data_IF_456390844936
#
_entry.id   IF_456390844936
#
_cell.length_a   1.000
_cell.length_b   1.000
_cell.length_c   1.000
_cell.angle_alpha   90.00
_cell.angle_beta   90.00
_cell.angle_gamma   90.00
#
_symmetry.space_group_name_H-M   'P 1'
#
loop_
_entity.id
_entity.type
_entity.pdbx_description
1 polymer ?
#
# COMPACT_ATOMS: atom_id res chain seq x y z
N UNK A 1 20.80 7.23 -3.26
CA UNK A 1 19.40 7.82 -2.92
C UNK A 1 19.13 8.09 -4.38
N UNK A 2 17.64 7.63 -4.38
CA UNK A 2 16.50 7.56 -5.62
C UNK A 2 15.45 8.08 -5.38
N UNK A 3 14.52 9.30 -6.29
CA UNK A 3 13.42 9.60 -6.33
C UNK A 3 12.35 8.81 -6.81
N UNK A 4 11.55 8.38 -6.62
CA UNK A 4 10.24 7.79 -6.77
C UNK A 4 9.05 9.07 -6.90
N UNK A 5 8.83 9.07 -8.37
CA UNK A 5 7.85 9.70 -8.61
C UNK A 5 6.76 9.08 -9.09
N UNK A 6 5.30 8.90 -8.57
CA UNK A 6 4.48 8.57 -8.90
C UNK A 6 2.97 9.06 -8.48
N UNK A 7 1.79 8.96 -9.26
CA UNK A 7 0.53 9.98 -9.62
C UNK A 7 0.13 9.78 -8.26
N UNK A 8 0.03 8.61 -7.07
CA UNK A 8 -0.92 8.49 -6.20
C UNK A 8 -0.52 7.42 -5.17
N UNK A 9 -0.42 7.14 -4.25
CA UNK A 9 -0.52 6.35 -3.64
C UNK A 9 -2.00 5.74 -2.71
N UNK A 10 -2.42 4.45 -2.23
CA UNK A 10 -3.38 3.87 -1.73
C UNK A 10 -2.78 3.44 -0.19
N UNK A 11 -3.90 3.53 0.82
CA UNK A 11 -3.48 3.34 2.40
C UNK A 11 -4.99 2.65 2.80
N UNK A 12 -4.97 1.80 3.51
CA UNK A 12 -6.06 1.25 4.05
C UNK A 12 -6.69 1.32 5.56
N UNK A 13 -7.41 2.25 5.70
CA UNK A 13 -8.14 2.44 7.02
C UNK A 13 -8.53 1.15 7.28
N UNK A 14 -8.37 0.50 8.77
CA UNK A 14 -9.08 -0.86 9.44
C UNK A 14 -9.89 -0.15 10.27
N UNK A 15 -10.99 -0.59 10.57
CA UNK A 15 -12.37 -0.13 11.55
C UNK A 15 -12.94 -1.21 12.10
N UNK A 16 -13.02 -1.64 13.05
CA UNK A 16 -13.70 -3.48 13.11
C UNK A 16 -13.79 -3.81 12.22
N UNK A 17 -12.11 -4.57 11.52
CA UNK A 17 -11.98 -5.48 11.02
C UNK A 17 -12.46 -5.34 9.68
N UNK A 18 -12.73 -4.30 9.24
CA UNK A 18 -13.19 -4.07 7.91
C UNK A 18 -12.11 -3.07 7.48
N UNK A 19 -11.16 -3.32 5.79
CA UNK A 19 -10.34 -2.34 5.51
C UNK A 19 -11.06 -1.67 4.48
N UNK A 20 -10.66 -0.23 4.40
CA UNK A 20 -11.49 1.16 3.69
C UNK A 20 -10.31 1.50 3.00
N UNK A 21 -10.02 1.20 1.97
CA UNK A 21 -9.27 2.10 0.48
C UNK A 21 -8.88 3.55 0.61
N UNK A 22 -7.96 4.49 0.59
CA UNK A 22 -8.23 5.84 0.32
C UNK A 22 -7.21 5.91 -0.20
N UNK A 23 -7.54 6.73 -1.60
CA UNK A 23 -6.80 7.43 -2.42
C UNK A 23 -6.10 8.18 -2.16
N UNK A 24 -4.67 8.98 -2.11
CA UNK A 24 -4.08 9.88 -1.79
C UNK A 24 -3.01 10.02 -2.72
N UNK A 25 -3.04 11.51 -3.25
CA UNK A 25 -2.00 12.26 -4.37
C UNK A 25 -1.70 13.81 -4.44
N UNK A 26 -1.21 14.76 -4.84
CA UNK A 26 -0.74 15.90 -4.32
C UNK A 26 -2.17 16.83 -5.19
N UNK A 27 -2.58 17.45 -4.10
CA UNK A 27 -4.08 18.42 -4.47
C UNK A 27 -3.33 19.59 -5.57
N UNK A 28 -3.92 19.15 -6.90
CA UNK A 28 -3.61 20.17 -7.93
C UNK A 28 -3.65 19.33 -9.75
N UNK A 29 -4.50 18.30 -9.19
CA UNK A 29 -5.12 17.37 -10.28
C UNK A 29 -4.31 16.14 -10.97
N UNK A 30 -4.70 15.49 -12.18
CA UNK A 30 -4.28 14.06 -12.49
C UNK A 30 -2.90 14.41 -12.83
N UNK A 31 -2.33 15.54 -13.19
CA UNK A 31 -0.72 15.92 -13.64
C UNK A 31 0.62 15.84 -12.52
N UNK A 32 -0.04 15.86 -11.50
CA UNK A 32 1.34 16.36 -10.62
C UNK A 32 1.42 14.95 -9.78
N UNK A 33 2.98 14.36 -10.03
CA UNK A 33 3.41 13.49 -9.48
C UNK A 33 3.94 13.76 -7.45
N UNK A 34 3.76 12.72 -6.87
CA UNK A 34 4.15 12.69 -5.68
C UNK A 34 5.48 12.08 -5.69
N UNK A 35 6.35 13.33 -5.39
CA UNK A 35 7.85 12.77 -5.15
C UNK A 35 8.40 12.24 -4.02
N UNK A 36 8.33 11.41 -3.84
CA UNK A 36 8.62 10.56 -2.50
C UNK A 36 10.19 9.80 -2.54
N UNK A 37 10.80 9.99 -1.45
CA UNK A 37 12.54 9.68 -1.01
C UNK A 37 12.45 8.36 -1.03
N UNK A 38 13.32 8.25 -1.36
CA UNK A 38 13.64 6.28 -1.61
C UNK A 38 15.20 6.32 -1.44
N UNK A 39 15.38 4.63 -1.21
CA UNK A 39 16.37 4.14 -1.39
C UNK A 39 16.46 2.84 -2.79
N UNK A 40 17.51 2.61 -3.00
CA UNK A 40 18.01 1.80 -3.93
C UNK A 40 19.17 0.76 -3.93
N UNK A 41 19.27 -0.39 -4.77
CA UNK A 41 20.41 -0.91 -4.58
C UNK A 41 20.47 -1.71 -5.78
N UNK A 42 21.45 -2.32 -5.77
CA UNK A 42 21.75 -3.16 -7.16
C UNK A 42 22.40 -4.53 -6.96
N UNK A 43 21.65 -5.45 -6.97
CA UNK A 43 22.43 -6.51 -7.08
C UNK A 43 22.86 -7.30 -8.15
N UNK A 44 24.18 -7.40 -8.47
CA UNK A 44 25.20 -7.91 -9.73
C UNK A 44 24.71 -8.94 -10.25
N UNK A 45 25.37 -9.93 -9.33
CA UNK A 45 24.69 -11.44 -8.93
C UNK A 45 23.65 -11.94 -9.09
N UNK A 46 22.82 -11.32 -8.88
CA UNK A 46 20.94 -11.86 -9.33
C UNK A 46 20.25 -10.79 -10.06
N UNK A 47 21.23 -9.85 -10.89
CA UNK A 47 20.29 -9.27 -11.71
C UNK A 47 19.31 -8.11 -11.56
N UNK A 48 19.67 -7.74 -10.32
CA UNK A 48 18.26 -7.38 -9.08
C UNK A 48 18.25 -6.02 -9.17
N UNK A 49 17.76 -4.98 -9.83
CA UNK A 49 17.80 -3.40 -8.99
C UNK A 49 16.08 -3.79 -7.81
N UNK A 50 16.49 -3.70 -6.74
CA UNK A 50 15.40 -3.19 -5.69
C UNK A 50 15.45 -1.74 -5.25
N UNK A 51 13.61 -1.37 -4.58
CA UNK A 51 14.17 -0.19 -3.76
C UNK A 51 13.52 -0.14 -2.78
N UNK A 52 13.31 0.99 -2.12
CA UNK A 52 12.31 1.08 -0.72
C UNK A 52 12.03 2.44 -0.33
N UNK A 53 10.38 2.85 -0.38
CA UNK A 53 10.41 4.32 0.29
C UNK A 53 10.65 4.33 1.42
N UNK A 54 11.00 5.70 1.79
CA UNK A 54 11.59 5.73 3.44
C UNK A 54 10.01 6.49 3.70
N UNK A 55 9.60 6.13 4.59
CA UNK A 55 8.51 6.63 5.66
C UNK A 55 8.67 7.40 7.31
N UNK A 56 7.45 7.99 7.60
CA UNK A 56 7.75 8.70 8.56
C UNK A 56 6.36 8.58 9.07
N UNK A 57 6.11 9.35 10.49
CA UNK A 57 4.90 9.61 10.96
C UNK A 57 3.68 9.87 10.39
N UNK A 58 2.32 10.07 10.19
CA UNK A 58 1.73 10.42 9.71
C UNK A 58 1.34 11.33 10.07
N UNK A 59 0.80 12.46 9.60
CA UNK A 59 0.55 13.96 9.40
C UNK A 59 -1.00 13.98 9.06
N UNK A 60 -1.97 15.35 9.21
CA UNK A 60 -2.83 15.55 8.70
C UNK A 60 -4.05 14.37 8.71
N UNK A 61 -4.71 14.11 7.25
CA UNK A 61 -5.93 13.35 7.28
C UNK A 61 -5.43 11.58 7.02
N UNK A 62 -3.89 11.97 6.67
CA UNK A 62 -3.57 10.61 6.30
C UNK A 62 -3.14 9.77 8.10
N UNK A 63 -2.84 10.48 9.07
CA UNK A 63 -2.92 9.72 10.52
C UNK A 63 -4.09 9.95 10.93
N UNK A 64 -5.33 9.83 10.18
CA UNK A 64 -6.48 9.34 10.65
C UNK A 64 -7.02 8.08 9.87
N UNK A 65 -6.28 7.37 9.14
CA UNK A 65 -5.98 6.44 8.16
C UNK A 65 -5.00 5.66 8.37
N UNK A 66 -3.89 5.72 8.68
CA UNK A 66 -2.76 4.92 9.06
C UNK A 66 -1.71 5.85 9.45
N UNK A 67 -0.65 5.05 10.84
CA UNK A 67 0.47 6.02 11.35
C UNK A 67 1.54 6.34 10.98
N UNK A 68 1.55 5.48 9.64
CA UNK A 68 2.81 5.70 8.53
C UNK A 68 2.65 6.55 7.33
N UNK A 69 3.50 7.68 6.59
CA UNK A 69 3.10 8.01 5.32
C UNK A 69 4.70 8.16 4.28
N UNK A 70 4.80 7.86 3.30
CA UNK A 70 5.82 8.21 3.00
C UNK A 70 6.77 9.53 2.86
N UNK A 71 7.40 10.18 3.01
CA UNK A 71 8.34 11.41 2.73
C UNK A 71 8.39 12.02 1.84
N UNK A 72 7.39 12.62 1.27
CA UNK A 72 7.01 13.75 0.24
C UNK A 72 7.60 14.93 0.01
N UNK A 73 8.36 15.22 -0.94
CA UNK A 73 8.88 16.12 -1.84
C UNK A 73 7.97 17.43 -1.87
N UNK A 74 7.86 18.33 -0.96
CA UNK A 74 7.07 19.56 -1.70
C UNK A 74 7.08 20.62 -2.94
N UNK A 75 8.40 20.62 -3.67
CA UNK A 75 8.81 21.30 -4.66
C UNK A 75 10.06 20.09 -5.40
N UNK A 76 10.04 20.51 -6.59
CA UNK A 76 11.25 20.46 -7.28
C UNK A 76 12.84 19.87 -6.73
N UNK A 77 13.04 21.09 -6.21
CA UNK A 77 14.44 21.79 -5.72
C UNK A 77 14.80 20.78 -4.33
N UNK A 78 13.62 20.48 -4.07
CA UNK A 78 14.03 19.51 -2.64
C UNK A 78 14.38 17.76 -3.34
N UNK A 79 13.44 17.64 -4.23
CA UNK A 79 13.40 16.45 -4.55
C UNK A 79 15.08 15.68 -6.00
N UNK A 80 15.17 17.03 -6.57
CA UNK A 80 16.84 17.23 -6.61
C UNK A 80 17.71 17.42 -5.93
N UNK A 81 17.59 18.07 -4.98
CA UNK A 81 18.73 17.75 -3.67
C UNK A 81 18.95 16.21 -3.19
N UNK A 82 17.87 15.59 -3.30
CA UNK A 82 17.80 14.26 -2.97
C UNK A 82 18.66 13.46 -3.44
N UNK A 83 18.66 13.65 -5.18
CA UNK A 83 18.81 12.63 -6.12
C UNK A 83 20.18 13.38 -6.53
N UNK A 84 20.87 14.26 -6.76
CA UNK A 84 21.84 14.62 -7.82
C UNK A 84 23.12 14.72 -6.98
N UNK A 85 23.05 14.35 -5.55
CA UNK A 85 24.32 14.45 -4.83
C UNK A 85 24.62 15.84 -3.37
N UNK A 86 24.63 15.57 -2.91
CA UNK A 86 25.34 16.29 -1.77
C UNK A 86 25.25 16.22 -0.56
N UNK A 87 24.48 15.33 -0.42
CA UNK A 87 24.16 14.83 1.21
C UNK A 87 25.49 13.62 1.04
N UNK A 88 26.90 13.67 1.24
CA UNK A 88 27.78 13.13 1.96
C UNK A 88 27.65 12.21 2.76
N UNK A 89 26.87 12.51 4.13
CA UNK A 89 27.64 12.18 5.69
C UNK A 89 25.81 11.77 5.60
N UNK A 90 25.86 10.37 6.97
CA UNK A 90 24.49 10.03 7.33
C UNK A 90 24.22 10.76 7.99
N UNK A 91 24.51 12.29 9.06
CA UNK A 91 24.11 13.49 9.90
C UNK A 91 23.67 14.62 8.92
N UNK A 92 24.02 14.79 7.19
CA UNK A 92 23.19 15.59 6.34
C UNK A 92 21.90 14.82 5.65
N UNK A 93 22.36 13.69 5.38
CA UNK A 93 20.97 13.22 4.73
C UNK A 93 19.22 13.28 6.14
N UNK A 94 20.24 12.76 7.85
CA UNK A 94 18.78 12.88 8.46
C UNK A 94 18.75 14.38 8.55
N UNK A 95 19.76 15.34 8.77
CA UNK A 95 19.00 16.43 8.69
C UNK A 95 18.02 17.46 7.51
N UNK A 96 18.27 16.48 6.58
CA UNK A 96 17.83 17.12 5.30
C UNK A 96 16.27 16.44 5.19
N UNK A 97 16.30 15.14 5.34
CA UNK A 97 14.94 14.10 5.98
C UNK A 97 14.04 14.74 6.83
N UNK A 98 14.48 15.35 8.40
CA UNK A 98 13.93 16.31 9.39
C UNK A 98 13.57 17.31 8.57
N UNK A 99 13.99 18.04 8.12
CA UNK A 99 13.47 19.10 7.41
C UNK A 99 12.30 18.98 6.21
N UNK A 100 12.12 17.85 5.64
CA UNK A 100 11.53 17.61 5.01
C UNK A 100 10.30 17.03 5.27
N UNK A 101 9.94 16.33 6.65
CA UNK A 101 9.39 15.99 7.22
C UNK A 101 8.71 16.83 7.87
N UNK A 102 9.55 18.00 8.63
CA UNK A 102 8.42 19.18 8.77
C UNK A 102 7.49 20.32 8.04
N UNK A 103 8.00 19.94 6.57
CA UNK A 103 7.48 20.45 5.52
C UNK A 103 5.59 19.76 5.40
N UNK A 104 6.19 18.53 5.77
CA UNK A 104 4.83 17.52 5.78
C UNK A 104 3.33 18.15 5.57
N UNK A 105 3.40 18.54 6.81
CA UNK A 105 1.79 19.23 7.89
C UNK A 105 1.46 20.29 6.43
N UNK A 106 2.30 20.71 6.01
CA UNK A 106 1.76 21.74 4.91
C UNK A 106 1.59 22.21 3.66
N UNK A 107 1.39 20.17 3.46
CA UNK A 107 1.32 19.89 1.80
C UNK A 107 0.16 19.73 1.61
N UNK A 108 -0.43 20.09 0.48
CA UNK A 108 -2.05 20.34 0.46
C UNK A 108 -2.06 18.29 -0.49
N UNK A 109 -2.33 18.01 0.60
CA UNK A 109 -3.18 16.34 -0.35
C UNK A 109 -4.67 16.31 -0.48
N UNK A 110 -4.48 15.63 -1.47
CA UNK A 110 -6.28 15.16 -1.60
C UNK A 110 -6.39 13.39 -1.59
N UNK A 111 -6.90 13.52 0.00
CA UNK A 111 -7.08 12.37 0.32
C UNK A 111 -9.02 12.09 0.12
N UNK A 112 -9.36 10.59 -0.42
CA UNK A 112 -10.72 10.27 -0.11
C UNK A 112 -10.55 8.94 -0.43
N UNK A 113 -11.89 8.12 0.16
CA UNK A 113 -12.38 6.62 0.17
C UNK A 113 -12.93 6.45 -1.31
N UNK A 114 -11.79 5.18 -2.02
CA UNK A 114 -12.19 4.49 -3.21
C UNK A 114 -12.94 3.51 -3.03
N UNK A 115 -13.46 2.52 -4.29
CA UNK A 115 -13.89 1.50 -3.57
C UNK A 115 -13.50 0.50 -3.43
N UNK A 116 -13.52 -1.04 -2.87
CA UNK A 116 -12.87 -2.18 -2.78
C UNK A 116 -11.79 -2.59 -3.91
N UNK A 117 -12.09 -2.55 -4.59
CA UNK A 117 -11.67 -3.44 -5.86
C UNK A 117 -10.13 -2.95 -6.05
N UNK A 118 -9.39 -1.61 -5.60
CA UNK A 118 -7.89 -2.22 -5.19
C UNK A 118 -7.38 -3.04 -4.47
N UNK A 119 -8.40 -3.59 -4.07
CA UNK A 119 -7.84 -4.81 -2.53
C UNK A 119 -7.24 -6.06 -3.84
N UNK A 120 -7.49 -6.27 -5.05
CA UNK A 120 -6.87 -7.68 -5.76
C UNK A 120 -5.80 -6.27 -6.60
N UNK A 121 -4.69 -6.62 -6.52
CA UNK A 121 -3.42 -6.11 -7.47
C UNK A 121 -3.72 -6.93 -8.06
N UNK A 122 -4.29 -7.79 -9.04
CA UNK A 122 -4.97 -8.18 -10.13
C UNK A 122 -5.72 -6.96 -11.09
N UNK A 123 -6.57 -6.10 -10.32
CA UNK A 123 -7.11 -5.32 -10.92
C UNK A 123 -6.35 -3.95 -11.19
N UNK A 124 -6.31 -3.65 -12.43
CA UNK A 124 -5.73 -2.59 -12.90
C UNK A 124 -6.72 -1.10 -13.83
N UNK A 125 -7.63 -1.18 -13.58
CA UNK A 125 -8.95 -0.23 -14.11
C UNK A 125 -8.83 1.21 -13.33
N UNK A 126 -9.24 2.36 -13.91
CA UNK A 126 -9.89 3.50 -13.81
C UNK A 126 -10.43 3.84 -12.79
N UNK A 127 -11.26 2.20 -12.44
CA UNK A 127 -12.55 2.59 -11.28
C UNK A 127 -12.19 2.58 -10.27
N UNK A 128 -10.28 2.02 -9.82
CA UNK A 128 -9.78 1.69 -8.33
C UNK A 128 -9.82 3.04 -8.05
N UNK A 129 -9.59 4.15 -8.81
CA UNK A 129 -9.44 6.03 -8.29
C UNK A 129 -11.30 6.56 -8.04
N UNK A 130 -12.00 5.72 -8.24
CA UNK A 130 -13.56 6.35 -7.97
C UNK A 130 -13.85 6.54 -6.59
N UNK A 131 -14.68 7.43 -6.34
CA UNK A 131 -14.96 7.78 -4.89
C UNK A 131 -15.80 6.77 -4.28
N UNK A 132 -15.88 6.04 -3.18
CA UNK A 132 -16.80 5.13 -2.68
C UNK A 132 -18.11 5.42 -2.35
N UNK A 133 -18.43 7.29 -2.41
CA UNK A 133 -19.84 7.35 -2.85
C UNK A 133 -20.50 8.03 -4.15
N UNK A 134 -19.77 7.87 -5.34
CA UNK A 134 -19.93 8.59 -6.39
C UNK A 134 -20.08 6.75 -7.36
N UNK A 135 -20.22 5.68 -6.90
CA UNK A 135 -21.22 4.30 -7.97
C UNK A 135 -22.63 5.00 -7.59
N UNK A 136 -23.25 4.77 -9.38
CA UNK A 136 -24.60 5.17 -8.94
C UNK A 136 -25.41 3.82 -8.07
N UNK A 137 -26.22 4.47 -7.06
CA UNK A 137 -27.24 3.55 -6.28
C UNK A 137 -27.53 2.17 -7.26
N UNK A 138 -26.83 0.65 -6.81
CA UNK A 138 -27.06 -0.01 -7.79
C UNK A 138 -28.76 -0.12 -6.72
N UNK A 139 -29.84 0.06 -7.07
CA UNK A 139 -30.73 -0.36 -6.64
C UNK A 139 -31.35 -2.13 -6.72
N UNK A 140 -30.71 -2.53 -5.69
CA UNK A 140 -30.75 -4.06 -5.42
C UNK A 140 -32.40 -4.16 -5.45
N UNK A 141 -33.00 -4.34 -6.17
CA UNK A 141 -34.14 -5.48 -6.15
C UNK A 141 -34.38 -6.50 -5.56
N UNK A 142 -34.83 -6.31 -4.63
CA UNK A 142 -34.92 -7.55 -3.37
C UNK A 142 -36.11 -8.32 -4.40
N UNK A 143 -34.42 -9.94 -4.53
CA UNK A 143 -35.67 -10.69 -4.59
C UNK A 143 -35.77 -11.39 -3.38
N UNK A 144 -37.01 -11.51 -2.57
CA UNK A 144 -37.88 -11.69 -2.02
C UNK A 144 -37.78 -13.15 -1.71
N UNK A 145 -37.51 -14.16 -0.98
CA UNK A 145 -37.47 -15.55 -0.76
C UNK A 145 -37.59 -15.74 0.59
N UNK A 146 -38.75 -16.34 0.86
CA UNK A 146 -39.41 -16.19 2.54
C UNK A 146 -38.47 -17.76 3.14
N UNK A 147 -37.92 -17.27 4.04
CA UNK A 147 -37.06 -18.09 5.36
C UNK A 147 -38.29 -18.41 6.03
N UNK A 148 -39.27 -19.77 6.12
CA UNK A 148 -39.61 -20.12 7.03
C UNK A 148 -38.16 -20.27 8.39
N UNK A 149 -37.90 -19.75 9.37
CA UNK A 149 -37.46 -20.38 10.38
C UNK A 149 -37.40 -19.31 11.34
N UNK A 150 -38.43 -18.78 12.04
CA UNK A 150 -37.98 -17.63 13.17
C UNK A 150 -39.10 -18.32 14.34
N UNK A 151 -39.48 -19.62 14.90
CA UNK A 151 -40.14 -20.27 16.17
C UNK A 151 -39.43 -20.96 16.94
N UNK A 152 -38.43 -21.27 16.90
CA UNK A 152 -37.35 -22.11 17.91
C UNK A 152 -36.26 -21.63 18.74
N UNK A 153 -37.10 -20.76 19.10
CA UNK A 153 -35.60 -19.67 20.18
C UNK A 153 -36.41 -19.52 21.43
N UNK A 154 -37.59 -19.70 21.61
CA UNK A 154 -38.09 -19.68 23.23
C UNK A 154 -38.56 -20.91 23.52
N UNK A 155 -38.21 -21.71 24.33
CA UNK A 155 -38.44 -22.62 25.36
C UNK A 155 -37.57 -22.94 26.21
N UNK A 156 -37.27 -22.88 27.57
CA UNK A 156 -37.01 -22.96 28.88
C UNK A 156 -35.28 -24.15 29.09
N UNK A 157 -34.71 -23.33 30.38
CA UNK A 157 -33.76 -23.70 30.54
C UNK A 157 -34.13 -24.65 31.96
N UNK A 158 -33.45 -25.19 32.78
CA UNK A 158 -32.44 -26.06 32.98
C UNK A 158 -32.69 -27.91 33.14
N UNK A 159 -32.01 -28.53 33.40
CA UNK A 159 -32.08 -30.04 34.65
C UNK A 159 -30.36 -30.02 34.56
N UNK A 160 -29.67 -30.50 35.57
CA UNK A 160 -29.02 -31.09 36.05
C UNK A 160 -28.81 -32.54 36.27
N UNK A 161 -27.17 -33.10 35.48
CA UNK A 161 -26.69 -34.08 36.53
C UNK A 161 -27.14 -35.78 35.25
N UNK A 162 -26.04 -35.79 34.57
CA UNK A 162 -25.24 -37.62 34.57
C UNK A 162 -23.83 -37.37 33.94
N UNK A 163 -23.34 -38.29 34.64
CA UNK A 163 -22.15 -38.60 33.99
C UNK A 163 -22.30 -39.84 33.06
N UNK A 164 -21.03 -39.12 31.97
CA UNK A 164 -21.17 -40.33 31.24
C UNK A 164 -19.81 -40.14 29.88
N UNK A 165 -18.75 -40.76 30.64
CA UNK A 165 -17.36 -41.23 29.74
C UNK A 165 -17.52 -41.12 28.09
N UNK A 166 -16.87 -40.65 27.39
CA UNK A 166 -16.84 -41.41 26.18
C UNK A 166 -15.01 -40.53 25.58
N UNK A 167 -13.76 -41.62 25.66
CA UNK A 167 -12.75 -41.20 25.11
C UNK A 167 -12.46 -40.50 23.70
N UNK A 168 -12.56 -39.92 23.27
CA UNK A 168 -12.19 -39.31 22.12
C UNK A 168 -10.47 -39.09 21.71
N UNK A 169 -9.73 -39.47 20.57
CA UNK A 169 -8.20 -39.48 20.07
C UNK A 169 -8.18 -38.12 20.24
N UNK A 170 -7.30 -37.59 20.19
CA UNK A 170 -7.13 -36.19 19.75
C UNK A 170 -5.15 -36.22 18.97
N UNK A 171 -5.58 -36.68 17.64
CA UNK A 171 -4.26 -37.08 16.80
C UNK A 171 -4.21 -35.53 16.76
N UNK A 172 -2.78 -35.19 16.95
CA UNK A 172 -2.05 -33.87 16.39
C UNK A 172 -1.13 -34.56 15.21
N UNK A 173 -1.19 -33.74 14.42
CA UNK A 173 -0.71 -33.56 12.95
C UNK A 173 1.00 -32.59 13.55
N UNK A 174 2.23 -33.46 12.83
CA UNK A 174 2.99 -32.87 12.86
C UNK A 174 2.48 -31.27 12.35
N UNK A 175 3.57 -30.01 12.81
CA UNK A 175 3.97 -29.27 11.90
C UNK A 175 4.68 -29.36 10.78
N UNK A 176 4.14 -29.19 9.76
CA UNK A 176 4.63 -28.81 8.32
C UNK A 176 5.39 -27.77 7.82
N UNK A 177 6.42 -27.98 7.65
CA UNK A 177 7.64 -27.17 7.62
C UNK A 177 7.28 -25.98 6.13
N UNK A 178 7.62 -24.88 6.91
CA UNK A 178 7.17 -23.50 6.30
C UNK A 178 8.35 -23.10 5.16
N UNK A 179 8.37 -24.27 3.67
CA UNK A 179 8.90 -24.29 2.68
C UNK A 179 7.85 -23.85 1.55
N UNK A 180 8.22 -23.26 0.80
CA UNK A 180 8.15 -22.83 -0.77
C UNK A 180 6.70 -22.56 -0.98
N UNK A 181 6.14 -21.23 -1.05
CA UNK A 181 5.02 -20.66 -1.86
C UNK A 181 5.03 -19.21 -2.09
N UNK A 182 6.51 -19.00 -2.48
CA UNK A 182 6.31 -17.49 -3.24
C UNK A 182 6.63 -17.95 -4.57
N UNK A 183 5.90 -17.60 -5.74
CA UNK A 183 5.83 -17.62 -7.25
C UNK A 183 5.92 -16.13 -7.45
N UNK A 184 7.23 -15.68 -7.13
CA UNK A 184 7.80 -14.37 -7.32
C UNK A 184 7.62 -14.25 -9.44
N UNK A 185 6.58 -13.57 -9.64
CA UNK A 185 6.29 -12.99 -10.73
C UNK A 185 7.17 -12.05 -11.77
N UNK A 186 8.38 -12.29 -11.75
CA UNK A 186 8.94 -11.71 -12.96
C UNK A 186 8.00 -11.04 -13.97
N UNK A 187 8.38 -9.40 -13.81
CA UNK A 187 7.58 -8.99 -15.05
C UNK A 187 8.85 -8.76 -15.90
N UNK A 188 8.99 -9.72 -16.98
CA UNK A 188 10.07 -9.45 -18.30
C UNK A 188 9.50 -8.01 -18.99
N UNK A 189 10.33 -6.48 -19.38
CA UNK A 189 9.75 -6.08 -20.49
C UNK A 189 10.35 -6.26 -21.51
N UNK A 190 9.80 -6.71 -22.62
CA UNK A 190 9.65 -6.85 -23.32
C UNK A 190 10.46 -5.39 -24.44
N UNK A 191 11.14 -5.72 -25.09
CA UNK A 191 12.15 -4.26 -25.97
C UNK A 191 10.95 -3.76 -26.60
N UNK A 192 10.33 -2.69 -26.29
CA UNK A 192 9.55 -2.10 -27.16
C UNK A 192 9.36 -0.44 -26.76
N UNK A 193 9.21 0.38 -25.44
CA UNK A 193 9.55 1.25 -24.96
C UNK A 193 10.57 1.94 -24.96
N UNK A 194 10.89 2.76 -26.16
CA UNK A 194 12.00 3.42 -26.28
C UNK A 194 11.94 4.78 -25.51
N UNK A 195 12.58 4.49 -24.24
CA UNK A 195 13.22 5.84 -23.31
C UNK A 195 14.43 5.52 -23.65
N UNK A 196 15.25 6.06 -24.35
CA UNK A 196 16.49 6.14 -24.62
C UNK A 196 17.17 6.58 -23.36
N UNK A 197 18.07 6.24 -22.45
CA UNK A 197 18.75 7.22 -21.68
C UNK A 197 20.12 7.85 -22.11
N UNK A 198 20.41 8.97 -22.04
CA UNK A 198 21.92 9.70 -22.53
C UNK A 198 23.05 8.46 -22.60
N UNK A 199 23.60 8.66 -23.72
CA UNK A 199 24.87 7.27 -24.18
C UNK A 199 26.11 8.18 -23.44
N UNK A 200 26.21 6.96 -22.45
CA UNK A 200 27.65 7.58 -21.87
C UNK A 200 28.73 7.44 -22.70
N UNK A 201 29.72 8.59 -22.85
CA UNK A 201 30.77 8.51 -23.78
C UNK A 201 32.23 8.05 -22.23
N UNK A 202 32.66 7.30 -22.44
CA UNK A 202 33.96 7.60 -21.98
C UNK A 202 34.68 8.35 -22.52
N UNK A 203 35.36 8.53 -20.94
CA UNK A 203 36.58 9.20 -21.54
C UNK A 203 37.85 8.73 -22.06
N UNK A 204 38.57 8.72 -23.01
CA UNK A 204 40.09 8.58 -23.58
C UNK A 204 40.78 8.39 -22.46
N UNK A 205 41.82 7.45 -22.40
CA UNK A 205 42.66 7.28 -21.58
C UNK A 205 43.96 7.62 -22.06
N UNK A 206 44.92 8.59 -21.81
CA UNK A 206 46.40 9.12 -21.87
C UNK A 206 46.70 8.03 -21.01
#
# INVERSE_FOLDING_TARGET
>A
MRLFAFPRFYEWKTSAGRKQPYFISVDGGNEQLLMMAGLFSVSKTRDLFSYTVITTDAVNEVASIHNRMPVIFANFDDAMRWVQGGLVSAGEVRSFLTEMIAKLPHMNLLVYPVTPMVNSSAFDDPACIKPQGLLPSVTMKSKTTPSKTLDAFMIISPKVGAVGKKEGSYKRSPPQSFGELFHVRKRSFSDGDSNIPPKYIKPDRE
#
